data_IF_035339241115
#
_entry.id   IF_035339241115
#
_cell.length_a   1.000
_cell.length_b   1.000
_cell.length_c   1.000
_cell.angle_alpha   90.00
_cell.angle_beta   90.00
_cell.angle_gamma   90.00
#
_symmetry.space_group_name_H-M   'P 1'
#
loop_
_entity.id
_entity.type
_entity.pdbx_description
1 polymer ?
#
# COMPACT_ATOMS: atom_id res chain seq x y z
N UNK A 1 15.54 -18.77 9.61
CA UNK A 1 14.19 -18.35 10.42
C UNK A 1 12.88 -18.36 9.12
N UNK A 2 13.12 -18.70 7.86
CA UNK A 2 12.07 -18.87 7.00
C UNK A 2 11.12 -19.44 6.79
N UNK A 3 11.75 -20.91 7.49
CA UNK A 3 10.42 -21.79 6.82
C UNK A 3 9.72 -22.12 8.27
N UNK A 4 10.14 -21.26 9.50
CA UNK A 4 8.85 -21.59 10.40
C UNK A 4 7.95 -20.24 10.18
N UNK A 5 8.31 -19.64 9.33
CA UNK A 5 7.21 -18.14 9.14
C UNK A 5 6.66 -18.85 7.55
N UNK A 6 7.00 -19.71 6.76
CA UNK A 6 6.57 -20.60 5.71
C UNK A 6 5.63 -21.58 6.35
N UNK A 7 5.88 -22.35 6.86
CA UNK A 7 5.04 -23.31 7.87
C UNK A 7 3.79 -23.05 8.36
N UNK A 8 3.89 -21.57 8.94
CA UNK A 8 2.77 -21.10 9.52
C UNK A 8 1.51 -20.19 8.72
N UNK A 9 2.57 -19.84 7.70
CA UNK A 9 1.90 -19.20 6.91
C UNK A 9 0.54 -20.12 5.90
N UNK A 10 1.74 -21.34 5.45
CA UNK A 10 0.90 -22.81 5.12
C UNK A 10 -0.72 -23.24 5.89
N UNK A 11 -0.62 -22.91 7.30
CA UNK A 11 -1.77 -23.17 8.43
C UNK A 11 -2.94 -22.20 7.59
N UNK A 12 -2.14 -20.60 7.37
CA UNK A 12 -3.46 -19.99 7.16
C UNK A 12 -4.13 -19.88 5.69
N UNK A 13 -3.21 -20.31 4.51
CA UNK A 13 -3.43 -20.31 3.26
C UNK A 13 -4.39 -21.67 3.14
N UNK A 14 -4.68 -22.50 4.28
CA UNK A 14 -5.56 -23.91 4.30
C UNK A 14 -6.33 -23.28 5.19
N UNK A 15 -6.88 -22.15 5.63
CA UNK A 15 -7.76 -21.86 6.58
C UNK A 15 -7.70 -22.37 8.05
N UNK A 16 -6.92 -22.80 8.61
CA UNK A 16 -6.09 -23.79 9.60
C UNK A 16 -5.71 -22.71 10.74
N UNK A 17 -6.11 -22.41 11.96
CA UNK A 17 -5.69 -21.47 13.39
C UNK A 17 -3.92 -22.56 13.41
N UNK A 18 -3.14 -21.75 13.54
CA UNK A 18 -1.58 -22.30 13.77
C UNK A 18 -1.40 -21.96 15.44
N UNK A 19 -1.57 -23.19 15.83
CA UNK A 19 -1.26 -23.37 17.60
C UNK A 19 0.50 -23.67 17.30
N UNK A 20 0.62 -23.55 18.40
CA UNK A 20 2.48 -24.47 19.19
C UNK A 20 2.34 -25.84 18.63
N UNK A 21 1.74 -26.49 19.28
CA UNK A 21 1.43 -27.99 18.79
C UNK A 21 1.25 -28.58 17.41
N UNK A 22 0.42 -27.84 16.69
CA UNK A 22 0.71 -27.93 15.44
C UNK A 22 1.67 -27.28 14.68
N UNK A 23 2.19 -26.47 14.82
CA UNK A 23 3.12 -25.83 14.12
C UNK A 23 4.60 -26.53 14.89
N UNK A 24 4.45 -27.49 16.02
CA UNK A 24 5.64 -28.32 16.12
C UNK A 24 5.68 -29.53 15.66
N UNK A 25 4.45 -29.96 15.38
CA UNK A 25 4.22 -31.14 14.68
C UNK A 25 4.68 -31.33 13.43
N UNK A 26 3.96 -30.20 12.63
CA UNK A 26 4.65 -29.74 10.76
C UNK A 26 6.10 -29.77 11.13
N UNK A 27 6.50 -28.91 11.88
CA UNK A 27 8.26 -28.98 11.81
C UNK A 27 9.21 -29.75 12.06
N UNK A 28 8.16 -30.65 12.91
CA UNK A 28 8.79 -32.64 13.32
C UNK A 28 8.49 -33.31 11.90
N UNK A 29 7.84 -33.16 11.49
CA UNK A 29 7.67 -34.25 9.78
C UNK A 29 8.55 -32.95 8.63
N UNK A 30 8.99 -32.01 8.86
CA UNK A 30 9.48 -31.56 7.41
C UNK A 30 10.97 -31.70 7.93
N UNK A 31 11.44 -31.63 8.81
CA UNK A 31 13.06 -30.87 9.38
C UNK A 31 13.41 -32.45 10.87
N UNK A 32 12.53 -33.06 11.31
CA UNK A 32 12.80 -33.70 12.10
C UNK A 32 13.02 -33.00 13.32
N UNK A 33 12.24 -31.31 13.70
CA UNK A 33 12.65 -30.83 14.47
C UNK A 33 12.10 -31.54 15.98
N UNK A 34 12.93 -31.65 17.16
CA UNK A 34 13.13 -32.19 18.24
C UNK A 34 12.93 -31.43 19.53
N UNK A 35 12.44 -30.24 19.02
CA UNK A 35 12.21 -29.22 20.02
C UNK A 35 10.65 -29.48 20.83
N UNK A 36 10.31 -28.97 21.82
CA UNK A 36 9.26 -29.37 22.63
C UNK A 36 8.54 -28.32 22.15
N UNK A 37 7.15 -28.03 22.50
CA UNK A 37 6.03 -27.21 22.25
C UNK A 37 6.86 -25.56 22.89
N UNK A 38 7.75 -25.86 24.39
CA UNK A 38 7.59 -24.39 24.49
C UNK A 38 8.78 -23.83 23.90
N UNK A 39 9.35 -24.68 23.44
CA UNK A 39 10.64 -24.22 22.47
C UNK A 39 10.47 -24.04 21.06
N UNK A 40 8.75 -24.58 20.79
CA UNK A 40 8.34 -23.76 19.26
C UNK A 40 7.62 -22.28 19.64
N UNK A 41 7.13 -22.48 20.98
CA UNK A 41 6.41 -21.05 21.33
C UNK A 41 7.55 -19.84 21.22
N UNK A 42 8.63 -20.23 22.21
CA UNK A 42 10.19 -19.40 21.90
C UNK A 42 10.33 -18.97 20.73
N UNK A 43 10.36 -19.85 19.38
CA UNK A 43 10.73 -19.76 18.31
C UNK A 43 10.03 -18.81 17.47
N UNK A 44 8.52 -19.22 17.70
CA UNK A 44 7.54 -18.18 17.09
C UNK A 44 7.56 -16.88 17.77
N UNK A 45 7.68 -16.12 18.64
CA UNK A 45 8.46 -15.00 19.49
C UNK A 45 9.82 -14.71 18.77
N UNK A 46 10.24 -15.32 18.56
CA UNK A 46 11.83 -14.86 17.88
C UNK A 46 12.00 -14.58 16.21
N UNK A 47 10.75 -14.88 15.88
CA UNK A 47 10.36 -14.99 14.22
C UNK A 47 9.21 -13.79 14.53
N UNK A 48 8.97 -13.03 14.68
CA UNK A 48 8.12 -11.97 15.39
C UNK A 48 6.47 -12.44 15.06
N UNK A 49 5.86 -13.79 15.84
CA UNK A 49 4.79 -13.28 16.06
C UNK A 49 4.66 -13.21 17.39
N UNK A 50 2.79 -12.81 17.68
CA UNK A 50 2.83 -12.82 18.65
C UNK A 50 1.44 -13.19 19.21
N UNK A 51 0.77 -14.03 20.38
CA UNK A 51 -0.20 -14.46 20.43
C UNK A 51 -1.06 -13.42 20.55
N UNK A 52 -2.35 -12.80 20.19
CA UNK A 52 -3.06 -12.15 20.35
C UNK A 52 -4.72 -12.48 19.71
N UNK A 53 -5.44 -11.27 20.41
CA UNK A 53 -7.17 -11.81 20.04
C UNK A 53 -7.25 -12.23 18.32
N UNK A 54 -7.95 -13.21 18.09
CA UNK A 54 -8.65 -13.30 16.88
C UNK A 54 -8.86 -12.16 16.09
N UNK A 55 -8.57 -11.50 15.11
CA UNK A 55 -9.14 -10.67 14.43
C UNK A 55 -10.36 -11.11 13.88
N UNK A 56 -11.76 -9.89 13.68
CA UNK A 56 -12.69 -10.22 13.48
C UNK A 56 -13.27 -10.45 12.15
N UNK A 57 -11.90 -10.74 11.34
CA UNK A 57 -12.23 -11.21 9.90
C UNK A 57 -11.24 -9.81 8.80
N UNK A 58 -11.06 -8.41 9.68
CA UNK A 58 -11.49 -7.53 8.82
C UNK A 58 -9.59 -6.96 8.55
N UNK A 59 -8.65 -7.63 9.16
CA UNK A 59 -7.42 -7.58 9.58
C UNK A 59 -6.49 -8.95 9.16
N UNK A 60 -7.18 -9.73 7.76
CA UNK A 60 -6.42 -10.83 7.65
C UNK A 60 -5.18 -10.23 6.91
N UNK A 61 -4.14 -9.22 6.78
CA UNK A 61 -3.64 -8.45 6.05
C UNK A 61 -2.02 -10.03 6.04
N UNK A 62 -2.48 -11.21 5.32
CA UNK A 62 -1.61 -11.77 4.76
C UNK A 62 -1.30 -11.63 3.22
N UNK A 63 -0.49 -11.01 2.65
CA UNK A 63 -0.42 -11.41 1.13
C UNK A 63 -0.79 -12.26 0.41
N UNK A 64 -1.87 -12.25 -0.06
CA UNK A 64 -1.89 -13.40 -0.96
C UNK A 64 -1.22 -14.03 -1.94
N UNK A 65 -0.60 -15.61 -2.06
CA UNK A 65 -0.19 -15.77 -2.91
C UNK A 65 0.20 -15.38 -4.68
N UNK A 66 -1.07 -15.02 -4.96
CA UNK A 66 -1.60 -14.29 -5.91
C UNK A 66 -0.46 -13.04 -5.98
N UNK A 67 -0.99 -12.33 -4.87
CA UNK A 67 -0.39 -10.98 -5.03
C UNK A 67 1.44 -11.10 -4.76
N UNK A 68 1.88 -11.82 -3.66
CA UNK A 68 3.21 -12.03 -3.94
C UNK A 68 4.29 -12.62 -5.49
N UNK A 69 3.20 -13.59 -6.05
CA UNK A 69 3.54 -13.75 -7.47
C UNK A 69 3.38 -12.16 -8.42
N UNK A 70 2.52 -11.69 -8.38
CA UNK A 70 2.52 -10.46 -9.29
C UNK A 70 3.65 -9.39 -8.79
N UNK A 71 3.92 -9.28 -7.47
CA UNK A 71 4.72 -8.62 -7.17
C UNK A 71 6.19 -9.09 -7.85
N UNK A 72 6.97 -10.27 -7.61
CA UNK A 72 7.85 -10.97 -7.61
C UNK A 72 7.87 -10.03 -9.51
N UNK A 73 6.79 -10.72 -9.98
CA UNK A 73 7.05 -10.54 -11.69
C UNK A 73 7.35 -9.35 -12.18
N UNK A 74 6.34 -7.76 -11.31
CA UNK A 74 6.65 -6.76 -10.86
C UNK A 74 8.44 -6.12 -10.68
N UNK A 75 8.48 -6.89 -9.94
CA UNK A 75 9.89 -5.93 -9.57
C UNK A 75 10.99 -6.78 -10.73
N UNK A 76 10.54 -8.21 -10.98
CA UNK A 76 11.60 -8.57 -12.24
C UNK A 76 11.89 -7.83 -13.37
N UNK A 77 10.37 -7.32 -13.77
CA UNK A 77 10.44 -6.46 -15.08
C UNK A 77 10.81 -5.05 -14.95
N UNK A 78 11.04 -4.26 -13.85
CA UNK A 78 11.36 -3.14 -13.28
C UNK A 78 12.83 -3.53 -12.96
N UNK A 79 12.98 -4.57 -12.67
CA UNK A 79 14.89 -4.52 -12.49
C UNK A 79 15.36 -4.69 -14.39
N UNK A 80 14.43 -5.54 -14.95
CA UNK A 80 15.36 -5.38 -16.23
C UNK A 80 15.04 -3.92 -17.16
N UNK A 81 14.05 -3.39 -16.95
CA UNK A 81 14.02 -1.84 -17.21
C UNK A 81 15.21 -0.86 -16.30
N UNK A 82 15.60 -1.39 -15.65
CA UNK A 82 16.71 -0.46 -14.72
C UNK A 82 18.36 -0.46 -15.70
N UNK A 83 18.04 -2.22 -15.86
CA UNK A 83 19.70 -2.90 -16.58
C UNK A 83 19.59 -2.24 -18.00
N UNK A 84 18.26 -2.16 -18.54
CA UNK A 84 18.40 -1.35 -19.97
C UNK A 84 18.31 0.31 -20.15
N UNK A 85 19.01 0.72 -19.05
CA UNK A 85 18.93 2.03 -18.38
C UNK A 85 17.78 3.20 -19.76
N UNK A 86 16.43 2.49 -19.52
CA UNK A 86 15.31 3.55 -19.76
C UNK A 86 14.71 4.19 -19.14
N UNK A 87 14.29 5.36 -19.57
CA UNK A 87 13.54 6.27 -18.69
C UNK A 87 12.07 5.87 -17.70
N UNK A 88 11.93 6.24 -16.53
CA UNK A 88 10.85 5.83 -15.77
C UNK A 88 9.95 7.07 -15.32
N UNK A 89 8.81 6.41 -15.83
CA UNK A 89 7.78 8.06 -15.57
C UNK A 89 6.53 7.21 -14.85
N UNK A 90 6.61 7.60 -13.43
CA UNK A 90 5.45 6.94 -12.45
C UNK A 90 4.80 7.93 -12.33
N UNK A 91 3.60 7.66 -12.46
CA UNK A 91 2.09 8.48 -12.23
C UNK A 91 1.14 7.82 -10.94
N UNK A 92 0.49 8.68 -10.50
CA UNK A 92 -0.19 8.53 -9.40
C UNK A 92 -1.20 9.83 -8.69
N UNK A 93 -2.56 9.17 -8.15
CA UNK A 93 -3.54 10.05 -8.04
C UNK A 93 -3.47 10.35 -6.36
N UNK A 94 -3.50 11.18 -5.56
CA UNK A 94 -3.88 11.89 -4.45
C UNK A 94 -5.06 12.65 -4.19
N UNK A 95 -5.27 12.83 -3.39
CA UNK A 95 -6.30 13.69 -2.61
C UNK A 95 -6.18 14.31 -1.69
N UNK A 96 -6.66 15.21 -1.40
CA UNK A 96 -6.49 16.30 -0.54
C UNK A 96 -7.39 16.73 0.30
N UNK A 97 -8.04 16.64 1.15
CA UNK A 97 -9.15 17.58 2.16
C UNK A 97 -9.28 19.18 2.01
N UNK A 98 -9.78 20.17 1.84
CA UNK A 98 -10.17 21.36 1.73
C UNK A 98 -9.83 21.47 3.27
N UNK A 99 -10.47 20.72 4.41
CA UNK A 99 -10.26 21.08 5.78
C UNK A 99 -9.26 20.35 6.40
N UNK A 100 -8.05 19.96 5.84
CA UNK A 100 -7.05 19.35 5.87
C UNK A 100 -6.15 20.31 7.21
N UNK A 101 -6.43 20.16 8.15
CA UNK A 101 -5.39 20.45 9.72
C UNK A 101 -4.69 19.98 10.72
N UNK A 102 -3.92 20.18 11.20
CA UNK A 102 -3.32 19.56 11.86
C UNK A 102 -4.73 18.97 13.49
N UNK A 103 -4.03 18.02 13.54
CA UNK A 103 -5.15 17.27 14.82
C UNK A 103 -4.66 17.53 16.20
N UNK A 104 -4.04 18.22 16.47
CA UNK A 104 -3.37 18.75 17.77
C UNK A 104 -2.71 20.01 17.49
N UNK A 105 -3.22 21.16 18.30
CA UNK A 105 -2.55 22.61 18.59
C UNK A 105 -2.75 22.82 20.26
N UNK A 106 -1.68 23.91 20.63
CA UNK A 106 -1.92 24.39 21.65
C UNK A 106 -2.98 25.09 21.68
N UNK A 107 -3.88 25.01 22.77
CA UNK A 107 -5.38 26.15 23.60
C UNK A 107 -5.08 26.37 25.13
N UNK A 108 -5.89 27.17 25.00
CA UNK A 108 -5.90 27.75 26.44
C UNK A 108 -6.58 26.43 26.82
N UNK A 109 -6.31 26.49 29.16
CA UNK A 109 -7.06 25.95 29.32
C UNK A 109 -8.93 26.17 29.63
N UNK A 110 -8.70 27.68 29.76
CA UNK A 110 -10.12 27.78 29.60
C UNK A 110 -11.21 28.18 28.23
N UNK A 111 -10.52 27.76 27.50
CA UNK A 111 -10.66 26.91 25.59
C UNK A 111 -11.06 28.76 25.10
N UNK A 112 -10.85 29.76 25.72
CA UNK A 112 -10.70 31.27 25.03
C UNK A 112 -9.59 31.25 24.16
N UNK A 113 -8.91 30.62 23.72
CA UNK A 113 -7.47 30.65 22.89
C UNK A 113 -7.42 29.16 21.96
N UNK A 114 -7.57 29.30 20.36
CA UNK A 114 -7.50 28.20 20.00
C UNK A 114 -7.64 28.70 18.13
N UNK A 115 -7.09 28.08 16.72
CA UNK A 115 -7.69 28.11 15.97
C UNK A 115 -9.04 27.48 15.26
N UNK A 116 -9.88 28.65 14.73
CA UNK A 116 -11.40 28.60 14.46
C UNK A 116 -11.09 27.33 13.04
N UNK A 117 -11.00 25.73 13.68
CA UNK A 117 -10.83 24.82 12.54
C UNK A 117 -12.11 24.45 12.10
N UNK A 118 -12.28 24.45 10.46
CA UNK A 118 -13.26 24.07 9.69
C UNK A 118 -13.59 22.81 10.10
N UNK A 119 -15.54 22.46 10.79
CA UNK A 119 -15.79 21.29 10.81
C UNK A 119 -15.96 20.52 9.37
N UNK A 120 -16.14 19.20 9.65
CA UNK A 120 -16.09 18.27 8.42
C UNK A 120 -15.20 18.35 7.20
N UNK A 121 -15.11 16.95 6.30
CA UNK A 121 -13.94 16.95 4.94
C UNK A 121 -13.73 18.06 4.22
N UNK A 122 -14.92 18.50 3.92
CA UNK A 122 -15.04 20.06 3.04
C UNK A 122 -15.03 19.62 1.48
N UNK A 123 -14.53 20.19 0.83
CA UNK A 123 -14.50 19.46 -0.57
C UNK A 123 -13.27 18.72 -0.87
N UNK A 124 -13.26 17.94 -1.41
CA UNK A 124 -11.66 16.95 -1.90
C UNK A 124 -10.69 18.10 -3.32
N UNK A 125 -9.54 18.45 -2.98
CA UNK A 125 -8.69 18.63 -4.35
C UNK A 125 -8.02 17.36 -4.89
N UNK A 126 -8.54 17.21 -5.76
CA UNK A 126 -7.95 15.84 -6.72
C UNK A 126 -6.98 16.30 -6.99
N UNK A 127 -5.19 15.45 -7.22
CA UNK A 127 -4.11 15.82 -8.25
C UNK A 127 -3.89 14.31 -8.59
N UNK A 128 -3.68 14.48 -10.26
CA UNK A 128 -2.66 13.33 -10.90
C UNK A 128 -1.34 13.79 -11.43
N UNK A 129 -0.97 13.64 -11.51
CA UNK A 129 0.80 13.76 -11.53
C UNK A 129 1.37 12.94 -12.07
N UNK A 130 2.54 12.87 -12.94
CA UNK A 130 3.62 12.25 -13.39
C UNK A 130 4.64 12.76 -13.52
N UNK A 131 6.04 11.72 -12.31
CA UNK A 131 7.47 12.24 -12.83
C UNK A 131 8.39 11.05 -12.80
N UNK A 132 9.90 11.40 -13.41
CA UNK A 132 10.91 10.80 -13.48
C UNK A 132 12.21 11.00 -12.53
N UNK A 133 13.00 10.50 -12.63
CA UNK A 133 13.96 10.88 -11.81
C UNK A 133 14.47 12.27 -11.95
N UNK A 134 14.39 13.06 -12.89
CA UNK A 134 14.19 14.34 -13.08
C UNK A 134 13.69 15.22 -12.39
N UNK A 135 12.80 15.23 -12.00
CA UNK A 135 11.26 15.32 -11.30
C UNK A 135 10.08 15.20 -11.67
N UNK A 136 9.10 16.22 -11.57
CA UNK A 136 7.45 16.52 -12.14
C UNK A 136 7.96 16.64 -14.09
N UNK A 137 6.65 16.33 -14.79
CA UNK A 137 6.65 16.27 -15.55
C UNK A 137 5.95 17.59 -15.85
N UNK A 138 6.60 18.70 -16.76
CA UNK A 138 6.10 19.73 -16.82
C UNK A 138 4.64 19.77 -17.54
N UNK A 139 3.72 20.60 -17.01
CA UNK A 139 2.01 20.58 -18.06
C UNK A 139 2.03 19.27 -17.65
N UNK A 140 1.94 18.53 -17.40
CA UNK A 140 1.63 16.88 -17.14
C UNK A 140 0.31 17.57 -15.57
N UNK A 141 0.46 18.46 -15.02
CA UNK A 141 -0.39 18.95 -13.56
C UNK A 141 -2.01 18.00 -14.11
N UNK A 142 -2.29 17.51 -12.94
CA UNK A 142 -3.44 17.77 -13.51
C UNK A 142 -4.71 17.67 -12.24
N UNK A 143 -4.69 18.76 -11.79
CA UNK A 143 -5.63 19.40 -10.12
C UNK A 143 -6.94 20.36 -10.74
N UNK A 144 -8.21 19.61 -10.04
CA UNK A 144 -9.30 19.63 -9.89
C UNK A 144 -9.81 19.85 -8.63
N UNK A 145 -10.95 20.73 -7.86
CA UNK A 145 -11.56 20.18 -7.02
C UNK A 145 -13.13 19.37 -7.38
N UNK A 146 -13.24 18.32 -6.31
CA UNK A 146 -14.44 17.62 -6.60
C UNK A 146 -15.56 18.00 -6.19
N UNK A 147 -16.53 18.58 -7.15
CA UNK A 147 -17.67 19.15 -6.93
C UNK A 147 -18.94 17.99 -6.07
N UNK A 148 -18.30 16.80 -6.08
CA UNK A 148 -19.17 15.78 -5.12
C UNK A 148 -18.80 16.46 -3.71
N UNK A 149 -19.93 16.41 -2.51
CA UNK A 149 -19.79 16.02 -1.43
C UNK A 149 -19.91 14.88 -0.95
N UNK A 150 -19.62 14.04 -1.74
CA UNK A 150 -19.18 12.66 -1.28
C UNK A 150 -17.73 12.27 -1.41
N UNK A 151 -17.86 10.45 -0.78
CA UNK A 151 -16.38 9.74 -1.12
C UNK A 151 -15.96 9.49 -2.03
N UNK A 152 -17.24 9.05 -3.12
CA UNK A 152 -17.37 8.65 -5.04
C UNK A 152 -16.74 9.95 -5.47
N UNK A 153 -15.13 10.03 -5.83
CA UNK A 153 -14.41 11.01 -6.66
C UNK A 153 -14.40 10.42 -8.58
N UNK A 154 -14.79 8.97 -8.87
CA UNK A 154 -14.50 8.61 -9.58
C UNK A 154 -15.90 9.10 -10.87
N UNK A 155 -16.86 9.85 -10.45
CA UNK A 155 -17.69 10.80 -11.28
C UNK A 155 -16.34 11.26 -12.23
N UNK A 156 -15.48 12.18 -11.40
CA UNK A 156 -14.87 13.30 -11.59
C UNK A 156 -13.68 13.05 -12.61
N UNK A 157 -12.19 12.20 -11.86
CA UNK A 157 -11.61 11.65 -12.54
C UNK A 157 -12.15 10.08 -12.98
N UNK A 158 -12.47 9.97 -14.44
CA UNK A 158 -13.13 8.87 -15.09
C UNK A 158 -12.27 8.70 -15.96
N UNK A 159 -12.49 7.11 -16.81
CA UNK A 159 -11.53 6.58 -17.54
C UNK A 159 -11.48 7.59 -18.84
N UNK A 160 -12.47 8.19 -18.67
CA UNK A 160 -12.51 9.35 -20.17
C UNK A 160 -11.83 10.20 -20.06
N UNK A 161 -11.95 11.26 -19.01
CA UNK A 161 -10.72 12.26 -18.24
C UNK A 161 -9.70 12.08 -18.05
N UNK A 162 -9.20 10.60 -17.46
CA UNK A 162 -7.68 10.35 -17.30
C UNK A 162 -7.22 10.22 -18.80
N UNK A 163 -7.89 8.98 -19.69
CA UNK A 163 -7.31 9.16 -21.08
C UNK A 163 -7.24 10.03 -21.58
N UNK A 164 -8.20 11.31 -21.31
CA UNK A 164 -7.87 12.60 -22.51
C UNK A 164 -5.91 12.94 -21.68
N UNK A 165 -6.17 12.95 -20.12
CA UNK A 165 -5.21 13.39 -19.89
C UNK A 165 -4.01 12.46 -20.10
N UNK A 166 -3.95 11.55 -20.33
CA UNK A 166 -2.93 10.54 -20.53
C UNK A 166 -2.45 10.95 -21.70
N UNK A 167 -3.48 10.96 -22.99
CA UNK A 167 -2.72 11.15 -24.16
C UNK A 167 -2.54 12.53 -24.72
N UNK A 168 -3.31 13.44 -24.08
CA UNK A 168 -3.20 14.77 -24.69
C UNK A 168 -2.13 15.54 -23.72
N UNK A 169 -1.42 15.42 -22.67
CA UNK A 169 -1.06 16.24 -21.71
C UNK A 169 0.12 14.88 -21.29
N UNK A 170 0.39 13.99 -20.80
CA UNK A 170 1.65 12.54 -20.67
C UNK A 170 1.91 12.62 -22.38
N UNK A 171 1.63 12.07 -22.61
CA UNK A 171 2.38 11.01 -23.86
C UNK A 171 3.26 11.86 -24.37
N UNK A 172 2.62 12.98 -25.11
CA UNK A 172 2.86 14.32 -25.95
C UNK A 172 4.53 14.96 -25.19
N UNK A 173 4.78 14.63 -24.00
CA UNK A 173 5.56 15.15 -23.06
C UNK A 173 6.61 14.19 -22.47
N UNK A 174 6.60 12.78 -23.20
CA UNK A 174 7.59 12.19 -22.73
C UNK A 174 8.56 11.89 -23.92
N UNK A 175 9.95 11.71 -23.60
CA UNK A 175 11.04 11.59 -24.64
C UNK A 175 11.01 9.54 -24.95
N UNK A 176 11.21 9.29 -26.35
CA UNK A 176 11.03 7.93 -26.49
C UNK A 176 12.52 7.24 -26.72
N UNK A 177 13.03 6.74 -26.10
CA UNK A 177 11.79 5.33 -25.12
C UNK A 177 11.85 5.51 -23.69
N UNK A 178 10.66 5.35 -23.42
CA UNK A 178 10.14 5.35 -21.65
C UNK A 178 9.26 4.77 -21.81
N UNK A 179 9.50 4.09 -19.97
CA UNK A 179 8.39 2.71 -19.68
C UNK A 179 7.11 4.04 -18.57
N UNK A 180 6.26 3.98 -19.22
CA UNK A 180 4.91 4.26 -17.95
C UNK A 180 4.88 3.42 -16.76
N UNK A 181 4.80 3.56 -15.68
CA UNK A 181 4.28 2.95 -14.53
C UNK A 181 3.04 3.41 -13.92
N UNK A 182 2.19 2.40 -13.55
CA UNK A 182 1.23 2.76 -13.46
C UNK A 182 0.46 1.57 -12.36
N UNK A 183 -0.51 2.13 -11.69
CA UNK A 183 -1.59 0.89 -10.71
C UNK A 183 -2.46 0.10 -11.79
#
# INVERSE_FOLDING_TARGET
CDLVRRTILEFYDHGEFPTAEKVRVKLQEKIEYKGSVRSTRRLLHTVGFKFKKANDGRKFLMERQDIVVARAQFLRKMKSVRDENVDRVYLDETWVNQSHTKHFIWQHSDKSGGLKVLTGKGGRLIVCHAGNSKGFIPQCKWVFRSKTTGTDYHAEMNHISFKRWFCEDLLPSLEEPTVIVMD
#
